data_IF_552026693442
#
_entry.id   IF_552026693442
#
_cell.length_a   1.000
_cell.length_b   1.000
_cell.length_c   1.000
_cell.angle_alpha   90.00
_cell.angle_beta   90.00
_cell.angle_gamma   90.00
#
_symmetry.space_group_name_H-M   'P 1'
#
loop_
_entity.id
_entity.type
_entity.pdbx_description
1 polymer ?
#
# COMPACT_ATOMS: atom_id res chain seq x y z
N UNK A 1 8.23 -5.96 3.26
CA UNK A 1 8.17 -5.76 1.90
C UNK A 1 7.14 -6.57 0.75
N UNK A 2 6.62 -6.33 -0.21
CA UNK A 2 6.22 -7.17 -1.16
C UNK A 2 7.46 -6.64 -2.81
N UNK A 3 7.52 -8.09 -3.18
CA UNK A 3 8.74 -8.00 -4.29
C UNK A 3 8.06 -9.15 -5.26
N UNK A 4 8.52 -8.29 -6.57
CA UNK A 4 7.86 -9.53 -7.87
C UNK A 4 8.73 -9.16 -8.92
N UNK A 5 8.95 -10.35 -9.60
CA UNK A 5 10.10 -10.18 -11.09
C UNK A 5 8.73 -9.88 -11.98
N UNK A 6 9.31 -9.14 -12.97
CA UNK A 6 8.57 -8.79 -14.45
C UNK A 6 8.67 -10.35 -15.26
N UNK A 7 7.37 -10.18 -15.66
CA UNK A 7 7.47 -11.11 -17.39
C UNK A 7 8.14 -10.83 -18.29
N UNK A 8 7.97 -11.70 -19.50
CA UNK A 8 8.45 -11.28 -20.32
C UNK A 8 9.92 -11.66 -20.45
N UNK A 9 10.56 -11.84 -22.14
CA UNK A 9 11.72 -12.21 -21.92
C UNK A 9 12.98 -11.75 -21.26
N UNK A 10 12.60 -10.65 -21.40
CA UNK A 10 13.82 -9.98 -20.57
C UNK A 10 13.32 -9.19 -19.23
N UNK A 11 11.91 -9.60 -18.26
CA UNK A 11 11.37 -9.24 -17.23
C UNK A 11 11.99 -10.30 -16.00
N UNK A 12 12.84 -11.21 -16.31
CA UNK A 12 13.85 -11.40 -15.13
C UNK A 12 14.95 -10.82 -14.72
N UNK A 13 15.32 -9.26 -15.12
CA UNK A 13 16.39 -8.22 -14.73
C UNK A 13 15.69 -7.35 -14.15
N UNK A 14 14.31 -7.26 -13.93
CA UNK A 14 14.12 -6.12 -13.42
C UNK A 14 12.91 -6.70 -12.17
N UNK A 15 12.87 -5.60 -10.98
CA UNK A 15 12.17 -6.21 -9.57
C UNK A 15 11.13 -5.04 -9.18
N UNK A 16 9.60 -5.00 -9.11
CA UNK A 16 8.95 -4.53 -8.71
C UNK A 16 9.24 -4.67 -7.36
N UNK A 17 8.98 -3.60 -6.34
CA UNK A 17 8.50 -3.39 -4.93
C UNK A 17 8.18 -2.81 -4.15
N UNK A 18 7.27 -3.02 -3.42
CA UNK A 18 6.49 -2.61 -2.91
C UNK A 18 6.57 -2.52 -1.28
N UNK A 19 6.62 -0.92 -0.28
CA UNK A 19 6.47 -1.24 0.84
C UNK A 19 5.84 -0.24 1.72
N UNK A 20 5.45 -0.62 2.75
CA UNK A 20 4.70 0.66 3.72
C UNK A 20 6.05 1.48 4.43
N UNK A 21 6.22 2.91 4.31
CA UNK A 21 7.20 3.21 4.91
C UNK A 21 7.13 3.66 6.48
N UNK A 22 5.86 4.07 6.37
CA UNK A 22 5.33 4.37 7.90
C UNK A 22 3.92 4.26 8.19
N UNK A 23 3.22 4.62 9.13
CA UNK A 23 2.23 4.78 9.04
C UNK A 23 1.75 5.85 10.48
N UNK A 24 0.72 6.55 10.64
CA UNK A 24 0.28 7.46 11.82
C UNK A 24 -1.44 7.36 11.90
N UNK A 25 -1.86 7.28 13.37
CA UNK A 25 -3.02 7.22 13.64
C UNK A 25 -4.13 8.59 13.79
N UNK A 26 -4.72 8.42 13.42
CA UNK A 26 -5.82 9.89 13.68
C UNK A 26 -6.82 9.39 14.57
N UNK A 27 -6.85 9.47 15.58
CA UNK A 27 -7.64 8.55 17.06
C UNK A 27 -9.21 9.33 16.69
N UNK A 28 -9.26 10.62 16.32
CA UNK A 28 -10.50 11.50 16.79
C UNK A 28 -10.95 11.10 15.20
N UNK A 29 -10.32 10.92 13.97
CA UNK A 29 -11.27 10.80 12.81
C UNK A 29 -11.13 8.94 12.36
N UNK A 30 -11.10 8.19 13.40
CA UNK A 30 -11.02 6.85 13.03
C UNK A 30 -10.23 6.51 11.68
N UNK A 31 -9.07 7.03 11.42
CA UNK A 31 -8.58 6.38 10.73
C UNK A 31 -7.08 6.37 10.71
N UNK A 32 -6.25 5.87 9.77
CA UNK A 32 -4.18 5.92 10.07
C UNK A 32 -4.26 6.15 8.47
N UNK A 33 -2.97 7.26 8.87
CA UNK A 33 -2.63 7.60 7.35
C UNK A 33 -1.69 6.27 7.12
N UNK A 34 -1.26 5.80 5.82
CA UNK A 34 -0.35 4.99 5.32
C UNK A 34 0.35 5.27 3.94
N UNK A 35 2.27 5.42 4.63
CA UNK A 35 3.05 5.84 3.33
C UNK A 35 3.33 4.83 2.78
N UNK A 36 2.51 4.43 1.47
CA UNK A 36 3.52 3.47 0.60
C UNK A 36 4.00 3.52 -0.29
N UNK A 37 5.36 3.66 -0.70
CA UNK A 37 6.16 3.48 -1.29
C UNK A 37 6.17 2.38 -2.79
N UNK A 38 6.67 2.54 -4.17
CA UNK A 38 6.86 1.69 -4.71
C UNK A 38 8.07 1.98 -5.66
N UNK A 39 9.69 0.94 -6.34
CA UNK A 39 10.17 1.14 -6.43
C UNK A 39 10.28 -0.27 -8.10
N UNK A 40 11.05 0.50 -8.75
CA UNK A 40 11.57 -0.63 -9.51
C UNK A 40 13.18 -0.69 -9.52
N UNK A 41 13.29 -1.81 -9.56
CA UNK A 41 14.69 -2.12 -9.35
C UNK A 41 15.30 -2.70 -10.90
N UNK A 42 16.55 -2.16 -11.72
CA UNK A 42 17.19 -2.79 -12.32
C UNK A 42 18.49 -3.89 -12.23
N UNK A 43 18.36 -4.98 -12.45
CA UNK A 43 20.33 -5.61 -12.72
C UNK A 43 20.93 -4.89 -13.59
N UNK A 44 22.02 -5.29 -13.78
CA UNK A 44 23.24 -4.83 -14.42
C UNK A 44 22.78 -5.26 -15.63
N UNK A 45 21.63 -6.00 -16.39
CA UNK A 45 21.52 -6.43 -17.88
C UNK A 45 20.32 -5.95 -18.22
N UNK A 46 19.70 -4.71 -17.38
CA UNK A 46 18.26 -4.16 -18.10
C UNK A 46 18.45 -3.26 -17.83
N UNK A 47 17.88 -1.88 -19.27
CA UNK A 47 17.66 -0.99 -19.52
C UNK A 47 16.49 -0.71 -20.10
N UNK A 48 15.70 0.42 -20.18
CA UNK A 48 14.87 0.81 -20.75
C UNK A 48 15.44 1.96 -20.82
N UNK A 49 14.78 2.90 -21.86
CA UNK A 49 14.82 4.08 -22.07
C UNK A 49 13.83 4.44 -23.04
N UNK A 50 12.99 5.29 -22.55
CA UNK A 50 11.42 5.85 -23.64
C UNK A 50 10.86 6.94 -22.87
N UNK A 51 10.39 7.93 -23.59
CA UNK A 51 9.49 9.11 -23.39
C UNK A 51 8.03 8.46 -22.44
N UNK A 52 8.15 7.63 -22.47
CA UNK A 52 6.47 6.81 -22.72
C UNK A 52 5.82 6.86 -21.27
N UNK A 53 4.73 7.15 -20.88
CA UNK A 53 4.41 6.29 -19.50
C UNK A 53 3.41 5.30 -19.37
N UNK A 54 3.68 4.69 -18.56
CA UNK A 54 2.58 3.61 -18.74
C UNK A 54 2.23 3.48 -16.72
N UNK A 55 1.24 2.79 -17.07
CA UNK A 55 -0.07 2.36 -15.95
C UNK A 55 0.47 1.22 -14.78
N UNK A 56 0.72 2.34 -13.96
CA UNK A 56 0.98 1.63 -12.37
C UNK A 56 -0.40 1.64 -11.92
N UNK A 57 -1.39 0.58 -11.33
CA UNK A 57 -1.70 0.23 -10.76
C UNK A 57 -1.89 -0.02 -9.14
N UNK A 58 -2.32 0.68 -8.16
CA UNK A 58 -2.53 0.67 -6.66
C UNK A 58 -4.11 0.23 -6.23
N UNK A 59 -3.44 -0.87 -5.28
CA UNK A 59 -4.80 -1.65 -4.98
C UNK A 59 -4.44 -1.66 -3.39
N UNK A 60 -5.03 -0.68 -2.62
CA UNK A 60 -5.08 -0.47 -0.92
C UNK A 60 -6.42 -0.75 -0.52
N UNK A 61 -6.68 -1.35 0.32
CA UNK A 61 -7.54 -1.86 1.18
C UNK A 61 -8.89 -2.04 0.57
N UNK A 62 -8.71 -2.79 -0.83
CA UNK A 62 -9.64 -2.82 -1.61
C UNK A 62 -9.56 -1.72 -2.63
N UNK A 63 -9.51 -0.90 -2.18
CA UNK A 63 -9.75 0.77 -3.27
C UNK A 63 -8.60 0.35 -4.54
N UNK A 64 -9.05 0.86 -5.67
CA UNK A 64 -7.61 0.94 -6.56
C UNK A 64 -7.97 2.62 -7.44
N UNK A 65 -6.42 2.38 -7.88
CA UNK A 65 -5.98 3.80 -9.02
C UNK A 65 -5.02 3.58 -9.86
N UNK A 66 -5.19 4.42 -10.68
CA UNK A 66 -3.90 4.44 -11.98
C UNK A 66 -3.18 4.90 -12.22
N UNK A 67 -1.75 5.21 -12.02
CA UNK A 67 -1.50 6.53 -11.83
C UNK A 67 -0.39 6.06 -12.96
N UNK A 68 0.05 6.77 -14.13
CA UNK A 68 1.16 6.78 -15.35
C UNK A 68 2.56 7.41 -14.65
N UNK A 69 3.40 6.35 -15.20
CA UNK A 69 4.13 6.75 -14.26
C UNK A 69 5.38 6.25 -15.37
N UNK A 70 6.97 6.59 -15.71
CA UNK A 70 7.61 6.34 -16.70
C UNK A 70 8.48 4.89 -16.29
N UNK A 71 8.61 3.78 -17.46
CA UNK A 71 9.63 3.08 -16.24
C UNK A 71 11.10 3.53 -17.25
N UNK A 72 11.37 4.08 -17.63
CA UNK A 72 12.98 4.15 -17.87
C UNK A 72 14.01 3.95 -16.63
N UNK A 73 14.72 3.18 -16.72
CA UNK A 73 15.47 2.69 -15.92
C UNK A 73 17.22 2.59 -16.66
N UNK A 74 17.88 2.69 -15.73
CA UNK A 74 19.75 2.74 -16.09
C UNK A 74 20.23 1.26 -15.33
N UNK A 75 20.81 0.54 -15.94
CA UNK A 75 21.73 -0.79 -15.39
C UNK A 75 21.99 -0.57 -13.85
N UNK A 76 21.36 -1.44 -12.90
CA UNK A 76 21.59 -1.94 -12.18
C UNK A 76 21.24 -0.93 -10.90
N UNK A 77 20.33 0.06 -11.56
CA UNK A 77 19.46 1.18 -11.17
C UNK A 77 18.40 1.34 -10.28
N UNK A 78 17.80 1.53 -8.88
CA UNK A 78 16.72 1.35 -8.14
C UNK A 78 16.23 2.75 -8.49
N UNK A 79 14.85 2.85 -8.91
CA UNK A 79 14.31 3.78 -9.30
C UNK A 79 12.73 4.05 -8.43
N UNK A 80 12.57 5.17 -7.72
CA UNK A 80 11.20 5.55 -7.54
C UNK A 80 10.18 5.44 -8.01
N UNK A 81 9.08 4.94 -8.05
CA UNK A 81 8.01 5.08 -8.95
C UNK A 81 7.07 5.91 -8.56
N UNK A 82 6.49 5.97 -7.04
CA UNK A 82 5.41 6.12 -6.20
C UNK A 82 5.77 6.02 -4.70
N UNK A 83 5.25 7.29 -4.17
CA UNK A 83 5.38 7.70 -2.90
C UNK A 83 4.09 8.29 -2.81
N UNK A 84 3.47 7.95 -1.65
CA UNK A 84 2.00 8.20 -1.50
C UNK A 84 1.43 7.89 0.02
N UNK A 85 0.92 9.00 0.45
CA UNK A 85 0.06 8.56 1.53
C UNK A 85 -1.44 8.36 1.46
N UNK A 86 -2.09 7.65 1.89
CA UNK A 86 -3.34 6.69 1.77
C UNK A 86 -3.75 6.46 3.02
N UNK A 87 -5.28 7.05 3.36
CA UNK A 87 -6.15 7.16 4.02
C UNK A 87 -6.65 5.75 4.35
N UNK A 88 -6.74 5.36 5.41
CA UNK A 88 -6.87 3.58 5.44
C UNK A 88 -8.05 3.80 6.49
N UNK A 89 -9.53 3.80 6.56
CA UNK A 89 -10.35 3.47 7.33
C UNK A 89 -10.44 2.37 8.32
N UNK A 90 -10.80 2.85 9.83
CA UNK A 90 -10.78 1.81 11.09
C UNK A 90 -12.25 1.49 10.71
N UNK A 91 -12.87 0.28 11.86
CA UNK A 91 -14.32 -0.34 11.88
C UNK A 91 -14.73 0.92 12.59
N UNK A 92 -15.60 0.81 12.84
CA UNK A 92 -16.86 1.50 13.87
C UNK A 92 -16.11 1.31 15.14
N UNK A 93 -15.59 -0.11 15.51
CA UNK A 93 -14.69 -0.22 16.79
C UNK A 93 -13.45 -0.07 16.86
N UNK A 94 -13.17 0.71 16.04
CA UNK A 94 -11.60 0.89 15.83
C UNK A 94 -10.52 0.10 15.44
N UNK A 95 -11.43 -1.25 15.19
CA UNK A 95 -10.13 -2.28 14.26
C UNK A 95 -10.09 -2.02 13.42
N UNK A 96 -9.21 -3.14 12.66
CA UNK A 96 -8.31 -2.52 11.20
C UNK A 96 -8.26 -4.53 10.68
N UNK A 97 -8.97 -5.02 10.21
CA UNK A 97 -7.97 -6.21 9.60
C UNK A 97 -7.23 -6.40 8.45
N UNK A 98 -6.38 -7.24 9.07
CA UNK A 98 -5.34 -7.07 7.91
C UNK A 98 -5.16 -7.41 6.77
N UNK A 99 -4.96 -6.33 5.87
CA UNK A 99 -5.55 -5.97 4.30
C UNK A 99 -3.84 -6.26 3.57
N UNK A 100 -4.24 -6.09 2.37
CA UNK A 100 -3.00 -6.05 1.32
C UNK A 100 -2.53 -4.51 0.73
N UNK A 101 -1.92 -4.21 0.82
CA UNK A 101 -1.37 -3.47 -0.59
C UNK A 101 -0.62 -4.43 -1.57
N UNK A 102 -1.36 -3.80 -3.07
CA UNK A 102 -0.55 -4.32 -4.27
C UNK A 102 -0.36 -3.04 -4.90
N UNK A 103 0.90 -3.39 -6.05
CA UNK A 103 0.96 -2.28 -6.95
C UNK A 103 1.70 -3.39 -8.68
N UNK A 104 0.66 -3.46 -9.53
CA UNK A 104 0.80 -3.77 -10.57
C UNK A 104 1.30 -2.77 -11.75
N UNK A 105 2.57 -3.33 -12.33
CA UNK A 105 3.02 -2.30 -13.08
C UNK A 105 2.94 -3.15 -14.53
N UNK A 106 2.12 -2.41 -15.36
CA UNK A 106 2.64 -3.22 -16.75
C UNK A 106 3.10 -2.29 -17.66
N UNK A 107 4.77 -2.58 -18.04
CA UNK A 107 5.17 -1.87 -18.75
C UNK A 107 5.28 -1.89 -20.16
N UNK A 108 5.29 -3.57 -20.86
CA UNK A 108 4.40 -4.16 -22.01
C UNK A 108 5.45 -2.77 -23.09
N UNK A 109 7.07 -3.26 -22.87
CA UNK A 109 7.74 -2.72 -23.91
C UNK A 109 9.31 -3.88 -24.28
N UNK A 110 9.17 -3.61 -25.38
CA UNK A 110 10.80 -4.61 -26.11
C UNK A 110 11.19 -5.96 -24.84
N UNK A 111 10.21 -6.84 -25.14
CA UNK A 111 10.18 -7.97 -24.05
C UNK A 111 10.02 -7.96 -22.70
N UNK A 112 9.75 -6.50 -22.26
CA UNK A 112 9.18 -6.33 -20.73
C UNK A 112 8.07 -6.71 -19.99
N UNK A 113 6.94 -7.49 -19.57
CA UNK A 113 5.85 -8.17 -19.69
C UNK A 113 5.53 -6.77 -18.34
N UNK A 114 5.16 -7.47 -17.34
CA UNK A 114 4.50 -6.76 -15.95
C UNK A 114 4.87 -7.84 -14.79
N UNK A 115 4.70 -7.23 -14.02
CA UNK A 115 4.97 -7.76 -12.57
C UNK A 115 3.42 -6.97 -11.17
N UNK A 116 3.27 -7.72 -10.62
CA UNK A 116 2.32 -7.18 -9.39
C UNK A 116 3.07 -8.04 -8.07
N UNK A 117 3.14 -6.87 -7.07
CA UNK A 117 4.18 -6.87 -5.85
C UNK A 117 3.32 -7.11 -4.71
N UNK A 118 2.74 -7.69 -3.88
CA UNK A 118 2.21 -7.97 -2.96
C UNK A 118 2.31 -7.57 -1.34
N UNK A 119 2.13 -6.82 -0.69
CA UNK A 119 2.64 -7.00 0.94
C UNK A 119 1.44 -7.07 2.08
N UNK A 120 1.05 -7.87 2.66
CA UNK A 120 0.19 -7.61 3.70
C UNK A 120 0.64 -6.74 4.95
N UNK A 121 -0.49 -5.91 5.48
CA UNK A 121 -0.30 -4.71 6.32
C UNK A 121 -1.34 -5.33 7.25
N UNK A 122 -0.29 -4.57 8.85
CA UNK A 122 -1.44 -4.86 9.68
C UNK A 122 -1.07 -3.63 10.52
N UNK A 123 -2.45 -2.64 11.02
CA UNK A 123 -2.73 -1.44 11.51
C UNK A 123 -3.08 -1.78 12.82
N UNK A 124 -2.34 -1.08 13.77
CA UNK A 124 -2.66 -1.27 15.08
C UNK A 124 -4.07 -0.68 15.33
N UNK A 125 -4.43 -1.41 16.25
CA UNK A 125 -5.89 -0.98 16.42
C UNK A 125 -6.46 0.38 17.43
N UNK A 126 -7.46 1.19 17.02
CA UNK A 126 -7.63 2.66 17.32
C UNK A 126 -8.32 2.19 18.71
N UNK A 127 -8.25 2.47 19.92
CA UNK A 127 -8.78 2.05 21.11
C UNK A 127 -9.89 3.44 21.42
N UNK A 128 -11.23 2.65 21.34
CA UNK A 128 -12.34 3.23 21.37
C UNK A 128 -12.25 3.48 22.78
N UNK A 129 -13.34 4.63 22.99
CA UNK A 129 -14.09 4.55 24.44
C UNK A 129 -15.17 3.93 24.76
N UNK A 130 -14.95 2.99 25.33
CA UNK A 130 -16.51 1.91 25.89
C UNK A 130 -17.51 2.68 26.22
N UNK A 131 -18.70 2.87 25.33
CA UNK A 131 -20.16 3.67 26.03
C UNK A 131 -20.90 2.65 26.79
N UNK A 132 -20.59 2.81 28.30
CA UNK A 132 -21.13 2.43 28.96
C UNK A 132 -22.98 2.67 29.23
N UNK A 133 -24.03 2.10 28.98
CA UNK A 133 -24.83 2.05 29.62
C UNK A 133 -25.08 3.53 30.73
N UNK A 134 -26.17 4.21 30.54
CA UNK A 134 -26.39 5.23 31.17
C UNK A 134 -26.59 4.41 32.91
N UNK A 135 -25.81 4.54 34.17
CA UNK A 135 -26.51 4.04 34.93
C UNK A 135 -27.42 5.10 35.68
N UNK A 136 -28.66 4.40 35.39
CA UNK A 136 -30.16 5.13 36.03
C UNK A 136 -30.33 4.62 37.35
N UNK A 137 -30.29 5.11 38.62
CA UNK A 137 -30.58 4.92 39.83
C UNK A 137 -31.23 5.79 40.99
N UNK A 138 -32.09 5.74 41.71
CA UNK A 138 -32.70 6.62 42.91
C UNK A 138 -31.46 6.16 43.87
N UNK A 139 -31.24 7.72 43.90
CA UNK A 139 -29.80 7.84 45.47
C UNK A 139 -30.80 7.19 46.44
N UNK A 140 -30.28 6.24 47.14
CA UNK A 140 -30.09 5.74 48.64
C UNK A 140 -31.62 4.39 48.12
N UNK A 141 -31.42 4.55 46.66
CA UNK A 141 -31.41 2.44 47.05
C UNK A 141 -30.77 1.42 47.19
N UNK A 142 -31.21 0.16 47.78
CA UNK A 142 -30.43 -0.94 47.73
C UNK A 142 -29.83 -1.41 46.95
N UNK A 143 -28.17 -1.69 46.93
CA UNK A 143 -27.17 -2.13 45.51
C UNK A 143 -27.58 -3.81 45.90
N UNK A 144 -28.34 -4.11 44.94
CA UNK A 144 -28.35 -5.68 44.85
C UNK A 144 -27.52 -6.31 43.61
#
# INVERSE_FOLDING_TARGET
MGTSTFSGGWGGNLTLEIFSAWNSQNTAGNYSTLNVQVFLSASSYAMISTAETRPLTMTIDGGSEIVQVNPSINYGQRKALLQKDYRINHNADGTKPQFNISAKFDINISNYGSATATQAIKLPDIKRASTSSNISGTLGSAVT
#
